data_IF_516914836857
#
_entry.id   IF_516914836857
#
_cell.length_a   1.000
_cell.length_b   1.000
_cell.length_c   1.000
_cell.angle_alpha   90.00
_cell.angle_beta   90.00
_cell.angle_gamma   90.00
#
_symmetry.space_group_name_H-M   'P 1'
#
loop_
_entity.id
_entity.type
_entity.pdbx_description
1 polymer ?
#
# COMPACT_ATOMS: atom_id res chain seq x y z
N UNK A 1 -14.25 2.44 -19.40
CA UNK A 1 -13.27 2.37 -19.45
C UNK A 1 -12.21 2.84 -17.66
N UNK A 2 -11.57 1.92 -17.30
CA UNK A 2 -11.50 2.06 -15.87
C UNK A 2 -10.55 3.31 -15.93
N UNK A 3 -10.38 4.47 -15.46
CA UNK A 3 -9.95 5.67 -15.09
C UNK A 3 -9.10 5.32 -14.24
N UNK A 4 -7.65 5.52 -14.28
CA UNK A 4 -6.50 5.28 -13.10
C UNK A 4 -6.69 6.65 -12.14
N UNK A 5 -6.53 6.63 -11.04
CA UNK A 5 -6.76 7.86 -10.23
C UNK A 5 -5.15 8.24 -10.65
N UNK A 6 -5.13 9.97 -10.65
CA UNK A 6 -3.99 10.68 -10.57
C UNK A 6 -2.91 10.72 -9.55
N UNK A 7 -1.97 10.42 -10.15
CA UNK A 7 -0.82 10.51 -8.91
C UNK A 7 -0.63 11.46 -8.14
N UNK A 8 -0.81 12.36 -8.52
CA UNK A 8 -0.61 13.43 -7.50
C UNK A 8 -2.07 13.43 -6.84
N UNK A 9 -2.85 13.39 -7.26
CA UNK A 9 -4.20 13.38 -6.23
C UNK A 9 -3.99 12.48 -4.69
N UNK A 10 -3.60 11.07 -5.30
CA UNK A 10 -2.95 9.82 -4.21
C UNK A 10 -1.50 9.59 -3.41
N UNK A 11 -0.84 11.00 -3.69
CA UNK A 11 -0.17 11.27 -3.20
C UNK A 11 -0.45 12.38 -2.10
N UNK A 12 -1.31 13.24 -2.72
CA UNK A 12 -1.85 14.25 -1.89
C UNK A 12 -2.43 13.74 -0.78
N UNK A 13 -3.28 12.86 -0.74
CA UNK A 13 -4.32 11.82 0.15
C UNK A 13 -3.05 11.45 1.15
N UNK A 14 -2.22 10.18 0.63
CA UNK A 14 -1.33 9.91 1.81
C UNK A 14 -0.41 10.61 2.38
N UNK A 15 0.00 12.11 2.08
CA UNK A 15 0.61 12.91 2.91
C UNK A 15 -0.23 13.55 4.04
N UNK A 16 -1.49 13.90 3.76
CA UNK A 16 -2.40 14.20 4.56
C UNK A 16 -2.98 12.50 5.40
N UNK A 17 -3.19 11.93 5.13
CA UNK A 17 -2.98 11.15 6.12
C UNK A 17 -1.75 10.50 7.20
N UNK A 18 -0.80 10.63 6.28
CA UNK A 18 0.66 10.57 7.26
C UNK A 18 0.54 12.05 8.55
N UNK A 19 0.36 12.94 7.78
CA UNK A 19 0.00 14.27 9.03
C UNK A 19 -0.90 13.94 10.00
N UNK A 20 -2.10 13.38 9.53
CA UNK A 20 -3.16 13.09 10.49
C UNK A 20 -2.14 11.64 11.70
N UNK A 21 -1.68 11.28 11.17
CA UNK A 21 -1.06 10.00 11.86
C UNK A 21 0.25 10.08 12.52
N UNK A 22 0.64 11.70 12.29
CA UNK A 22 1.83 12.41 13.34
C UNK A 22 3.08 12.00 12.70
N UNK A 23 3.10 10.82 11.51
CA UNK A 23 4.44 10.79 10.81
C UNK A 23 5.06 11.79 9.77
N UNK A 24 6.39 12.09 10.26
CA UNK A 24 7.04 13.13 9.65
C UNK A 24 8.39 12.45 9.31
N UNK A 25 8.73 13.61 8.69
CA UNK A 25 10.50 13.18 8.42
C UNK A 25 10.70 12.27 7.13
N UNK A 26 9.66 12.31 6.22
CA UNK A 26 9.69 10.84 4.98
C UNK A 26 9.37 11.97 4.11
N UNK A 27 10.26 11.35 2.94
CA UNK A 27 9.99 11.56 1.48
C UNK A 27 9.44 10.63 0.75
N UNK A 28 9.06 11.25 -0.90
CA UNK A 28 8.96 9.59 -1.38
C UNK A 28 9.79 9.31 -2.38
N UNK A 29 9.88 7.99 -2.00
CA UNK A 29 11.04 7.04 -2.66
C UNK A 29 10.19 5.93 -3.69
N UNK A 30 9.19 6.01 -4.18
CA UNK A 30 8.57 5.58 -5.45
C UNK A 30 7.06 5.56 -5.23
N UNK A 31 6.42 5.75 -6.25
CA UNK A 31 4.89 5.15 -6.13
C UNK A 31 4.82 4.12 -7.90
N UNK A 32 3.99 3.32 -7.24
CA UNK A 32 3.61 2.55 -8.24
C UNK A 32 1.66 1.79 -8.28
N UNK A 33 1.14 2.11 -9.49
CA UNK A 33 0.23 1.59 -9.25
C UNK A 33 -0.03 0.17 -9.60
N UNK A 34 -1.20 -0.62 -8.75
CA UNK A 34 -1.47 -1.87 -9.00
C UNK A 34 -2.95 -1.94 -9.31
N UNK A 35 -3.00 -2.69 -10.11
CA UNK A 35 -3.99 -3.03 -10.76
C UNK A 35 -5.34 -4.05 -9.47
N UNK A 36 -6.22 -4.63 -9.73
CA UNK A 36 -6.92 -5.41 -9.04
C UNK A 36 -6.38 -6.82 -10.02
N UNK A 37 -6.16 -8.15 -8.59
CA UNK A 37 -5.63 -8.75 -8.71
C UNK A 37 -6.89 -10.00 -8.27
N UNK A 38 -7.01 -11.00 -8.49
CA UNK A 38 -7.81 -11.98 -8.15
C UNK A 38 -6.55 -12.81 -6.83
N UNK A 39 -7.27 -13.62 -5.90
CA UNK A 39 -6.88 -14.25 -5.09
C UNK A 39 -6.17 -15.41 -5.58
N UNK A 40 -6.33 -16.15 -6.84
CA UNK A 40 -5.11 -16.91 -7.43
C UNK A 40 -4.19 -16.21 -8.02
N UNK A 41 -4.56 -15.11 -8.57
CA UNK A 41 -3.46 -14.03 -9.04
C UNK A 41 -2.41 -14.05 -8.03
N UNK A 42 -2.75 -13.59 -6.76
CA UNK A 42 -1.68 -13.24 -5.65
C UNK A 42 -1.07 -14.13 -5.26
N UNK A 43 -1.58 -15.61 -4.73
CA UNK A 43 -0.72 -16.57 -4.27
C UNK A 43 0.36 -17.18 -5.29
N UNK A 44 -0.02 -17.33 -6.81
CA UNK A 44 0.87 -17.60 -7.83
C UNK A 44 0.55 -19.21 -7.60
N UNK A 45 1.66 -19.70 -7.29
CA UNK A 45 2.25 -20.74 -7.74
C UNK A 45 1.47 -21.71 -5.86
N UNK A 46 0.94 -20.77 -5.09
CA UNK A 46 -0.04 -21.25 -3.60
C UNK A 46 -1.06 -21.37 -3.74
N UNK A 47 -1.67 -21.18 -4.98
CA UNK A 47 -3.12 -20.56 -5.32
C UNK A 47 -4.03 -22.16 -4.98
N UNK A 48 -3.70 -22.75 -4.33
CA UNK A 48 -3.95 -24.38 -4.44
C UNK A 48 -4.31 -24.23 -2.49
N UNK A 49 -3.73 -23.12 -1.78
CA UNK A 49 -3.70 -22.86 -0.53
C UNK A 49 -5.38 -22.29 -0.44
N UNK A 50 -6.18 -21.39 -1.32
CA UNK A 50 -7.54 -21.23 -1.02
C UNK A 50 -8.28 -21.88 -0.69
N UNK A 51 -8.38 -23.37 -1.04
CA UNK A 51 -9.01 -24.50 -0.88
C UNK A 51 -9.43 -24.56 0.94
N UNK A 52 -7.61 -23.98 1.91
CA UNK A 52 -7.71 -24.33 3.04
C UNK A 52 -8.63 -23.13 3.86
N UNK A 53 -8.23 -22.20 2.60
CA UNK A 53 -8.71 -20.70 3.50
C UNK A 53 -10.42 -20.55 3.94
N UNK A 54 -10.46 -20.42 5.20
CA UNK A 54 -12.05 -19.87 6.06
C UNK A 54 -11.74 -18.48 5.17
N UNK A 55 -13.40 -17.60 5.18
CA UNK A 55 -13.57 -16.78 4.92
C UNK A 55 -13.28 -15.20 5.18
N UNK A 56 -12.56 -15.22 6.36
CA UNK A 56 -11.69 -14.32 7.16
C UNK A 56 -10.46 -14.29 6.31
N UNK A 57 -10.03 -15.09 6.23
CA UNK A 57 -8.88 -14.86 5.50
C UNK A 57 -8.78 -15.09 4.15
N UNK A 58 -9.80 -15.19 3.24
CA UNK A 58 -10.48 -14.94 1.89
C UNK A 58 -10.67 -13.93 1.79
N UNK A 59 -10.81 -12.91 3.08
CA UNK A 59 -11.70 -11.49 2.48
C UNK A 59 -9.50 -11.05 2.71
N UNK A 60 -9.09 -11.39 3.52
CA UNK A 60 -7.57 -10.40 3.68
C UNK A 60 -7.30 -10.94 2.33
N UNK A 61 -6.76 -11.97 1.68
CA UNK A 61 -6.59 -11.90 -0.13
C UNK A 61 -7.26 -11.59 -0.60
N UNK A 62 -8.60 -10.89 -0.27
CA UNK A 62 -9.04 -9.69 -1.48
C UNK A 62 -8.98 -9.10 -1.13
N UNK A 63 -8.75 -8.22 -0.25
CA UNK A 63 -8.31 -6.69 0.21
C UNK A 63 -7.13 -6.56 -0.33
N UNK A 64 -6.12 -7.29 -0.49
CA UNK A 64 -4.50 -7.10 -0.75
C UNK A 64 -4.64 -7.03 -2.40
N UNK A 65 -6.10 -7.78 -3.13
CA UNK A 65 -6.34 -7.27 -4.88
C UNK A 65 -6.68 -6.26 -5.25
N UNK A 66 -7.54 -5.12 -4.26
CA UNK A 66 -7.53 -4.33 -4.28
C UNK A 66 -7.15 -3.42 -5.51
N UNK A 67 -7.74 -2.34 -6.18
CA UNK A 67 -6.66 -1.42 -6.95
C UNK A 67 -6.35 -0.14 -6.32
N UNK A 68 -4.84 -0.34 -6.48
CA UNK A 68 -4.30 1.06 -5.37
C UNK A 68 -3.20 1.49 -5.80
N UNK A 69 -2.86 3.01 -5.51
CA UNK A 69 -1.60 3.11 -5.77
C UNK A 69 -0.59 3.02 -4.32
N UNK A 70 0.75 2.42 -4.25
CA UNK A 70 1.33 2.26 -3.14
C UNK A 70 2.50 3.12 -3.22
N UNK A 71 2.55 4.37 -2.03
CA UNK A 71 3.83 5.07 -2.04
C UNK A 71 4.91 4.40 -1.20
N UNK A 72 6.05 4.23 -1.45
CA UNK A 72 6.73 3.88 -0.54
C UNK A 72 7.77 5.38 0.13
N UNK A 73 7.88 5.25 1.27
CA UNK A 73 8.58 6.74 1.65
C UNK A 73 10.01 6.05 1.91
N UNK A 74 10.54 7.13 2.27
CA UNK A 74 12.10 7.31 3.06
C UNK A 74 13.13 8.02 3.69
N UNK A 75 13.25 7.58 4.73
CA UNK A 75 13.66 8.81 5.73
C UNK A 75 14.43 10.18 5.32
N UNK A 76 13.96 11.16 5.46
CA UNK A 76 14.46 12.11 4.66
C UNK A 76 16.25 12.76 5.22
N UNK A 77 16.35 12.48 6.03
CA UNK A 77 18.04 12.79 6.62
C UNK A 77 18.47 11.46 6.52
N UNK A 78 19.61 11.12 5.44
CA UNK A 78 20.27 10.54 5.22
C UNK A 78 21.59 10.19 6.14
N UNK A 79 21.62 11.51 6.98
CA UNK A 79 22.80 11.16 7.74
C UNK A 79 22.58 10.03 8.88
N UNK A 80 21.49 10.15 9.27
CA UNK A 80 21.39 9.42 10.21
C UNK A 80 21.37 7.72 10.20
N UNK A 81 21.75 6.94 10.75
CA UNK A 81 22.24 5.34 10.81
C UNK A 81 22.31 4.70 12.06
N UNK A 82 21.39 3.87 12.37
CA UNK A 82 20.12 3.36 11.31
C UNK A 82 19.20 4.39 11.35
N UNK A 83 18.50 4.12 9.74
CA UNK A 83 17.87 5.40 9.74
C UNK A 83 16.52 4.67 10.48
N UNK A 84 15.19 5.58 10.55
CA UNK A 84 14.11 4.86 11.10
C UNK A 84 13.44 3.97 10.03
N UNK A 85 12.32 2.76 10.27
CA UNK A 85 11.99 2.56 9.32
C UNK A 85 10.71 3.13 8.90
N UNK A 86 10.41 3.59 7.02
CA UNK A 86 9.91 4.26 6.89
C UNK A 86 8.41 3.39 5.90
N UNK A 87 7.69 4.54 6.35
CA UNK A 87 6.38 3.53 5.72
C UNK A 87 6.08 3.68 4.71
N UNK A 88 5.12 2.57 4.18
CA UNK A 88 4.28 2.38 2.48
C UNK A 88 2.78 2.87 2.96
N UNK A 89 2.58 3.59 2.17
CA UNK A 89 1.08 4.23 1.92
C UNK A 89 0.33 3.59 0.64
N UNK A 90 -0.71 3.12 1.22
CA UNK A 90 -1.87 1.86 0.32
C UNK A 90 -3.07 3.37 0.16
N UNK A 91 -2.98 3.85 -0.85
CA UNK A 91 -4.41 4.64 -1.54
C UNK A 91 -5.06 3.93 -2.12
N UNK A 92 -6.08 3.32 -1.88
CA UNK A 92 -7.22 2.69 -2.64
C UNK A 92 -7.84 3.17 -3.49
N UNK A 93 -8.46 3.17 -4.33
CA UNK A 93 -9.33 4.01 -5.56
C UNK A 93 -10.72 4.10 -4.95
N UNK A 94 -11.51 3.50 -3.72
CA UNK A 94 -12.50 3.69 -3.40
C UNK A 94 -12.51 4.57 -1.94
N UNK A 95 -10.86 5.58 -2.36
CA UNK A 95 -10.71 6.83 -0.97
C UNK A 95 -10.30 6.09 0.46
N UNK A 96 -10.48 4.51 0.47
CA UNK A 96 -9.73 3.98 1.48
C UNK A 96 -8.33 4.43 1.67
N UNK A 97 -7.63 4.09 2.65
CA UNK A 97 -5.72 4.66 3.06
C UNK A 97 -5.49 3.91 4.35
N UNK A 98 -4.03 3.08 3.70
CA UNK A 98 -3.60 2.56 4.59
C UNK A 98 -2.26 2.70 5.27
N UNK A 99 -1.54 2.40 6.02
CA UNK A 99 0.04 2.14 6.11
C UNK A 99 0.55 1.69 6.62
N UNK A 100 1.63 1.15 6.22
CA UNK A 100 2.18 0.05 7.38
C UNK A 100 3.78 0.59 7.22
N UNK A 101 4.14 0.64 8.26
CA UNK A 101 5.84 0.34 9.04
C UNK A 101 6.68 -0.90 8.93
N UNK A 102 7.51 -1.47 8.42
CA UNK A 102 7.77 -2.45 8.51
C UNK A 102 8.82 -2.21 9.28
N UNK A 103 8.61 -3.55 10.39
CA UNK A 103 9.62 -3.54 11.85
C UNK A 103 11.00 -4.50 11.16
#
# INVERSE_FOLDING_TARGET
MKTIPAIQSAIETAEKHLENAGIRGFRIRSAKYYESESPASLLGEHADLLAEFDQEELQVVQDFGRPCWAIVYEYEDRTVDPAPNAPTVYVYDDGEVKHVIPM
#
